data_IF_050058522716
#
_entry.id   IF_050058522716
#
_cell.length_a   1.000
_cell.length_b   1.000
_cell.length_c   1.000
_cell.angle_alpha   90.00
_cell.angle_beta   90.00
_cell.angle_gamma   90.00
#
_symmetry.space_group_name_H-M   'P 1'
#
loop_
_entity.id
_entity.type
_entity.pdbx_description
1 polymer ?
#
# COMPACT_ATOMS: atom_id res chain seq x y z
N UNK A 1 -5.81 7.50 9.99
CA UNK A 1 -5.81 6.02 9.92
C UNK A 1 -6.00 5.63 7.96
N UNK A 2 -6.68 6.32 7.52
CA UNK A 2 -6.50 6.29 5.53
C UNK A 2 -4.96 6.52 5.05
N UNK A 3 -4.57 7.68 5.59
CA UNK A 3 -3.14 7.53 5.19
C UNK A 3 -2.35 6.39 5.58
N UNK A 4 -2.34 6.09 6.76
CA UNK A 4 -1.32 4.34 6.95
C UNK A 4 -1.67 3.05 6.29
N UNK A 5 -3.44 3.29 5.65
CA UNK A 5 -3.77 1.67 4.95
C UNK A 5 -2.18 2.08 3.58
N UNK A 6 -2.80 3.36 2.82
CA UNK A 6 -2.21 4.06 1.48
C UNK A 6 -0.77 3.99 1.75
N UNK A 7 -0.13 4.11 2.74
CA UNK A 7 1.39 3.77 3.22
C UNK A 7 2.09 2.01 3.00
N UNK A 8 1.17 1.59 3.77
CA UNK A 8 1.08 -0.31 3.79
C UNK A 8 0.93 -0.59 2.44
N UNK A 9 -0.08 -0.34 1.87
CA UNK A 9 -0.14 -0.68 0.61
C UNK A 9 0.90 -0.04 -0.66
N UNK A 10 1.66 1.08 -0.36
CA UNK A 10 3.14 1.76 -1.00
C UNK A 10 4.19 0.78 -0.56
N UNK A 11 4.12 0.37 0.45
CA UNK A 11 5.71 -0.07 1.51
C UNK A 11 5.48 -1.47 0.26
N UNK A 12 4.44 -2.31 0.77
CA UNK A 12 4.46 -4.00 -0.42
C UNK A 12 4.28 -3.97 -1.66
N UNK A 13 4.57 -2.50 -2.22
CA UNK A 13 4.57 -2.83 -3.99
C UNK A 13 5.79 -3.13 -4.55
N UNK A 14 5.75 -4.62 -4.90
CA UNK A 14 6.71 -4.78 -5.60
C UNK A 14 5.73 -5.80 -6.37
N UNK A 15 6.60 -6.29 -8.17
CA UNK A 15 6.23 -7.35 -8.59
C UNK A 15 7.58 -8.37 -8.80
N UNK A 16 8.23 -8.36 -8.28
CA UNK A 16 9.95 -8.79 -8.29
C UNK A 16 9.77 -9.68 -7.38
N UNK A 17 9.79 -10.99 -7.78
CA UNK A 17 10.42 -12.12 -6.42
C UNK A 17 12.20 -12.59 -6.07
N UNK A 18 12.05 -12.71 -4.87
CA UNK A 18 13.67 -13.53 -4.78
C UNK A 18 13.51 -14.43 -3.29
N UNK A 19 14.14 -15.46 -3.45
CA UNK A 19 14.50 -16.40 -2.75
C UNK A 19 15.65 -15.66 -1.38
N UNK A 20 15.29 -15.81 0.03
CA UNK A 20 15.45 -15.29 0.56
C UNK A 20 15.71 -15.98 2.26
N UNK A 21 16.86 -16.60 2.82
CA UNK A 21 16.65 -18.07 3.73
C UNK A 21 15.71 -18.97 3.33
N UNK A 22 15.85 -19.37 2.27
CA UNK A 22 14.69 -20.57 2.03
C UNK A 22 13.18 -20.52 1.86
N UNK A 23 12.58 -19.01 1.87
CA UNK A 23 11.46 -18.49 1.15
C UNK A 23 11.67 -17.46 0.32
N UNK A 24 9.92 -17.16 -0.16
CA UNK A 24 10.02 -16.01 -1.10
C UNK A 24 9.80 -14.86 -0.44
N UNK A 25 10.24 -13.64 -0.70
CA UNK A 25 10.23 -12.13 -0.48
C UNK A 25 9.95 -11.31 -2.07
N UNK A 26 9.09 -10.53 -1.03
CA UNK A 26 9.06 -9.05 -2.65
C UNK A 26 10.54 -8.54 -2.37
N UNK A 27 10.80 -7.84 -3.52
CA UNK A 27 11.58 -6.64 -3.36
C UNK A 27 11.33 -5.41 -3.41
N UNK A 28 11.37 -4.97 -2.77
CA UNK A 28 11.14 -3.36 -2.44
C UNK A 28 11.84 -2.49 -3.15
N UNK A 29 12.03 -1.27 -3.54
CA UNK A 29 12.63 -0.35 -3.42
C UNK A 29 12.59 1.24 -3.06
N UNK A 30 13.44 2.16 -1.85
CA UNK A 30 13.57 2.65 -1.14
C UNK A 30 14.57 3.56 -1.86
N UNK A 31 14.64 4.77 -2.79
CA UNK A 31 15.36 5.45 -3.55
C UNK A 31 16.95 4.94 -3.90
N UNK A 32 16.44 3.88 -5.13
CA UNK A 32 17.20 3.04 -5.20
C UNK A 32 17.69 1.58 -4.06
N UNK A 33 17.62 1.91 -3.03
CA UNK A 33 17.84 1.35 -2.25
C UNK A 33 17.17 -0.24 -2.06
N UNK A 34 17.60 -1.41 -2.63
CA UNK A 34 16.39 -2.81 -2.32
C UNK A 34 16.59 -3.51 -0.48
N UNK A 35 15.13 -3.75 -0.54
CA UNK A 35 14.83 -4.28 0.76
C UNK A 35 13.89 -5.63 0.51
N UNK A 36 13.98 -6.56 1.10
CA UNK A 36 13.02 -7.57 1.00
C UNK A 36 11.85 -7.36 2.02
N UNK A 37 10.80 -7.54 1.24
CA UNK A 37 9.37 -7.62 1.83
C UNK A 37 9.07 -9.03 2.35
N UNK A 38 8.81 -9.14 3.40
CA UNK A 38 8.94 -10.80 4.05
C UNK A 38 7.17 -10.60 4.68
N UNK A 39 6.54 -11.92 4.71
CA UNK A 39 4.99 -12.02 5.24
C UNK A 39 4.66 -13.34 4.51
N UNK A 40 3.54 -13.65 4.53
CA UNK A 40 2.98 -14.94 3.92
C UNK A 40 2.23 -15.03 3.14
N UNK A 41 2.62 -15.95 2.60
CA UNK A 41 2.57 -16.49 0.74
C UNK A 41 1.36 -15.65 0.27
N UNK A 42 0.43 -15.94 1.04
CA UNK A 42 -0.90 -15.56 0.21
C UNK A 42 -1.15 -14.04 -0.08
N UNK A 43 -0.32 -12.82 1.14
CA UNK A 43 0.04 -11.84 1.18
C UNK A 43 0.80 -11.09 0.05
N UNK A 44 2.18 -11.84 -0.18
CA UNK A 44 3.29 -11.93 -0.77
C UNK A 44 2.40 -11.49 -2.29
N UNK A 45 1.33 -12.59 -2.75
CA UNK A 45 1.07 -13.18 -3.87
C UNK A 45 0.16 -11.99 -3.78
N UNK A 46 -0.94 -11.93 -3.05
CA UNK A 46 -1.57 -10.67 -3.31
C UNK A 46 -1.17 -8.96 -3.76
N UNK A 47 0.37 -9.19 -3.17
CA UNK A 47 0.64 -7.11 -3.73
C UNK A 47 1.09 -7.86 -5.06
N UNK A 48 2.08 -8.90 -5.36
CA UNK A 48 2.85 -8.60 -6.74
C UNK A 48 1.89 -8.93 -8.26
N UNK A 49 0.47 -9.87 -7.79
CA UNK A 49 -0.36 -9.31 -8.54
C UNK A 49 -1.28 -8.43 -8.64
N UNK A 50 -1.41 -7.13 -7.61
CA UNK A 50 -2.05 -6.19 -7.64
C UNK A 50 -1.43 -4.71 -7.44
N UNK A 51 -0.29 -4.56 -6.99
CA UNK A 51 0.27 -3.76 -6.76
C UNK A 51 0.83 -2.99 -7.95
N UNK A 52 0.89 -3.17 -9.45
CA UNK A 52 0.99 -2.41 -10.90
C UNK A 52 0.28 -2.03 -10.83
N UNK A 53 -1.52 -2.27 -10.73
CA UNK A 53 -2.73 -1.88 -11.36
C UNK A 53 -2.70 -0.69 -10.84
N UNK A 54 -4.15 -0.18 -11.50
CA UNK A 54 -3.72 1.68 -10.87
C UNK A 54 -4.47 1.81 -9.85
N UNK A 55 -4.14 3.27 -8.98
CA UNK A 55 -4.59 3.40 -8.02
C UNK A 55 -6.05 2.96 -7.01
N UNK A 56 -6.61 2.88 -8.12
CA UNK A 56 -8.31 2.44 -8.28
C UNK A 56 -8.52 1.33 -8.16
N UNK A 57 -8.22 0.28 -8.79
CA UNK A 57 -7.92 -0.92 -9.22
C UNK A 57 -6.72 -1.83 -8.16
N UNK A 58 -6.02 -1.63 -7.47
CA UNK A 58 -5.31 -1.52 -6.26
C UNK A 58 -6.03 -1.64 -5.01
N UNK A 59 -6.72 -0.54 -4.71
CA UNK A 59 -7.43 0.03 -3.98
C UNK A 59 -8.82 -0.79 -3.21
N UNK A 60 -9.50 -1.07 -4.74
CA UNK A 60 -10.59 -1.89 -4.60
C UNK A 60 -10.45 -3.44 -4.44
N UNK A 61 -9.06 -3.98 -4.82
CA UNK A 61 -8.81 -5.43 -4.90
C UNK A 61 -7.99 -5.27 -3.18
N UNK A 62 -7.67 -4.63 -2.63
CA UNK A 62 -7.06 -4.71 -1.22
C UNK A 62 -8.41 -4.80 -0.42
N UNK A 63 -9.10 -3.62 -0.62
CA UNK A 63 -10.23 -2.91 0.68
C UNK A 63 -11.57 -4.52 0.59
N UNK A 64 -11.87 -5.11 -0.57
CA UNK A 64 -12.66 -5.96 -0.83
C UNK A 64 -11.56 -7.59 -0.80
N UNK A 65 -10.63 -7.49 0.01
CA UNK A 65 -10.02 -8.79 0.00
C UNK A 65 -10.80 -9.35 1.29
N UNK A 66 -11.74 -9.54 1.35
CA UNK A 66 -12.38 -10.14 3.11
C UNK A 66 -11.17 -11.34 3.92
N UNK A 67 -10.49 -11.61 2.90
CA UNK A 67 -9.92 -12.78 4.36
C UNK A 67 -8.25 -12.19 4.68
N UNK A 68 -8.10 -10.36 4.44
CA UNK A 68 -7.01 -9.83 5.40
C UNK A 68 -7.91 -9.17 5.80
N UNK A 69 -9.53 -9.05 6.53
CA UNK A 69 -10.57 -8.40 7.31
C UNK A 69 -11.59 -8.81 7.96
N UNK A 70 -10.85 -10.37 8.19
CA UNK A 70 -11.64 -11.23 9.24
C UNK A 70 -13.20 -11.52 8.69
N UNK A 71 -13.30 -11.32 6.97
CA UNK A 71 -14.53 -11.42 6.58
C UNK A 71 -14.86 -9.94 6.03
N UNK A 72 -14.69 -9.08 6.28
CA UNK A 72 -15.08 -7.98 6.14
C UNK A 72 -14.64 -7.12 4.76
N UNK A 73 -16.09 -6.57 3.71
CA UNK A 73 -15.55 -6.15 2.41
C UNK A 73 -15.46 -4.42 3.20
N UNK A 74 -14.47 -3.75 2.96
CA UNK A 74 -14.15 -2.44 3.54
C UNK A 74 -14.19 -1.70 2.31
N UNK A 75 -15.08 -2.01 1.28
CA UNK A 75 -15.24 -1.20 -0.51
C UNK A 75 -16.47 -0.33 0.36
N UNK A 76 -17.20 -0.94 1.47
CA UNK A 76 -18.81 -0.67 1.93
C UNK A 76 -18.01 0.65 2.64
N UNK A 77 -17.62 0.41 3.44
CA UNK A 77 -16.96 2.09 4.22
C UNK A 77 -16.65 2.96 3.17
N UNK A 78 -18.07 4.20 3.72
CA UNK A 78 -18.36 5.25 3.17
C UNK A 78 -16.86 6.38 2.99
N UNK A 79 -16.70 6.77 1.73
CA UNK A 79 -15.50 7.37 1.28
C UNK A 79 -13.92 7.21 1.53
N UNK A 80 -13.88 5.63 2.19
CA UNK A 80 -12.54 5.37 2.64
C UNK A 80 -11.93 4.78 1.50
N UNK A 81 -12.57 4.13 0.19
CA UNK A 81 -11.95 4.08 -1.06
C UNK A 81 -11.46 4.83 -1.70
N UNK A 82 -11.97 5.91 -1.65
CA UNK A 82 -12.21 6.89 -2.49
C UNK A 82 -10.65 7.95 -1.86
N UNK A 83 -10.86 7.90 -0.50
CA UNK A 83 -9.49 8.47 0.44
C UNK A 83 -7.75 8.10 -0.13
N UNK A 84 -8.28 6.71 -0.11
CA UNK A 84 -6.64 5.53 0.00
C UNK A 84 -6.46 5.77 -1.28
N UNK A 85 -7.34 5.75 -2.36
CA UNK A 85 -7.02 5.72 -3.90
C UNK A 85 -6.33 7.60 -4.16
N UNK A 86 -7.03 8.23 -3.43
CA UNK A 86 -6.11 9.43 -3.77
C UNK A 86 -4.49 9.44 -3.23
N UNK A 87 -4.38 8.91 -1.57
CA UNK A 87 -3.18 8.89 -1.44
C UNK A 87 -1.91 8.27 -1.71
N UNK A 88 -3.07 6.72 -1.86
CA UNK A 88 -1.74 6.17 -3.34
C UNK A 88 -1.31 6.74 -4.58
N UNK A 89 -2.42 7.56 -4.98
CA UNK A 89 -2.06 8.15 -6.68
C UNK A 89 -0.66 9.33 -6.11
N UNK A 90 -1.18 10.29 -4.81
CA UNK A 90 -0.37 10.70 -4.43
C UNK A 90 1.21 10.75 -4.33
N UNK A 91 1.24 9.58 -3.74
CA UNK A 91 2.53 8.46 -2.72
C UNK A 91 3.48 7.89 -4.39
N UNK A 92 2.73 7.36 -5.38
CA UNK A 92 3.20 6.94 -6.94
C UNK A 92 3.67 8.36 -7.42
N UNK A 93 2.96 9.54 -7.21
CA UNK A 93 3.33 10.43 -8.05
C UNK A 93 4.54 11.34 -7.64
N UNK A 94 4.51 11.47 -6.08
CA UNK A 94 5.33 12.63 -5.59
C UNK A 94 6.28 12.12 -4.70
N UNK A 95 6.60 10.51 -4.40
CA UNK A 95 7.11 10.23 -3.27
C UNK A 95 6.11 10.18 -1.71
N UNK A 96 6.24 9.21 -0.91
CA UNK A 96 5.88 8.78 0.56
C UNK A 96 6.36 10.02 0.98
N UNK A 97 7.46 10.64 0.78
CA UNK A 97 8.30 11.57 2.33
C UNK A 97 7.65 13.11 1.74
N UNK A 98 7.28 13.31 0.56
CA UNK A 98 6.61 14.84 0.34
C UNK A 98 4.83 14.48 0.80
N UNK A 99 4.15 13.42 0.51
CA UNK A 99 3.36 12.96 1.02
C UNK A 99 3.07 13.23 2.83
N UNK A 100 3.54 12.87 3.04
CA UNK A 100 3.88 13.10 4.79
C UNK A 100 3.89 14.18 5.30
N UNK A 101 5.28 15.04 4.59
CA UNK A 101 5.61 16.58 5.13
C UNK A 101 4.20 17.40 4.69
N UNK A 102 3.14 17.04 3.78
CA UNK A 102 1.44 17.96 3.67
C UNK A 102 0.75 17.44 4.97
N UNK A 103 0.99 16.15 5.07
CA UNK A 103 0.29 15.84 5.94
C UNK A 103 0.56 16.56 7.90
N UNK A 104 1.73 16.54 7.70
CA UNK A 104 2.27 17.18 9.39
C UNK A 104 1.95 18.66 9.13
N UNK A 105 2.16 19.45 7.85
CA UNK A 105 1.74 21.04 8.22
C UNK A 105 0.27 20.82 8.22
N UNK A 106 -0.52 20.16 7.58
CA UNK A 106 -2.39 20.73 7.26
C UNK A 106 -2.26 20.56 9.46
N UNK A 107 -2.13 19.25 9.93
CA UNK A 107 -2.11 19.33 11.35
C UNK A 107 -1.57 20.76 12.01
N UNK A 108 -0.43 21.07 11.66
CA UNK A 108 -0.06 22.56 12.02
C UNK A 108 -1.07 23.62 12.31
N UNK A 109 -1.76 23.97 11.01
CA UNK A 109 -2.84 24.71 10.73
C UNK A 109 -4.28 25.04 10.99
N UNK A 110 -4.41 23.51 11.85
CA UNK A 110 -5.46 23.23 12.91
C UNK A 110 -5.21 23.59 14.52
N UNK A 111 -3.68 23.68 14.83
CA UNK A 111 -3.67 24.11 16.37
C UNK A 111 -3.47 25.41 16.68
#
# INVERSE_FOLDING_TARGET
>A
LTFSIAALMSFYTSQTEAEFNGGIVLKGNRNGEEYNITDDKAVLDFFRDNSGKTPAEFTHAYLSNTKFFGGEDLTKVLDLEEVITGYIADIRERGMRAVVNDLALDDEKLA
#
